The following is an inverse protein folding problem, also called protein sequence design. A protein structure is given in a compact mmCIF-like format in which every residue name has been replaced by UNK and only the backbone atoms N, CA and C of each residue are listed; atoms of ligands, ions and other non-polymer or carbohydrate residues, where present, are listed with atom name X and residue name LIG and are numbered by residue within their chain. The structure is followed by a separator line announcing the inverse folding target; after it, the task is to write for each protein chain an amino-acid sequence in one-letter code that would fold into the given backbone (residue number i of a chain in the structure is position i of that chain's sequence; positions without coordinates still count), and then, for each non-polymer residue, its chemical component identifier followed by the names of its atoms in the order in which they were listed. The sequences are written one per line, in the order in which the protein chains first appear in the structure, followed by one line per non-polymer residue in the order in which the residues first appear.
data_IF_595266792794
#
_entry.id   IF_595266792794
#
_cell.length_a   1.000
_cell.length_b   1.000
_cell.length_c   1.000
_cell.angle_alpha   90.00
_cell.angle_beta   90.00
_cell.angle_gamma   90.00
#
_symmetry.space_group_name_H-M   'P 1'
#
loop_
_entity.id
_entity.type
_entity.pdbx_description
1 polymer ?
#
# COMPACT_ATOMS: atom_id res chain seq x y z
N UNK A 1 21.12 12.50 4.01
CA UNK A 1 20.48 13.27 3.25
C UNK A 1 18.74 12.91 4.23
N UNK A 2 17.95 14.00 4.05
CA UNK A 2 16.67 13.63 4.46
C UNK A 2 16.10 13.15 3.80
N UNK A 3 14.81 12.58 4.31
CA UNK A 3 14.03 11.31 3.18
C UNK A 3 13.40 12.65 2.21
N UNK A 4 13.13 11.70 1.52
CA UNK A 4 12.48 12.28 0.23
C UNK A 4 11.38 11.78 -0.51
N UNK A 5 10.15 11.77 -0.73
CA UNK A 5 9.41 11.04 -1.04
C UNK A 5 8.61 11.52 -2.07
N UNK A 6 8.42 10.91 -3.17
CA UNK A 6 7.80 11.26 -4.20
C UNK A 6 6.26 11.39 -4.04
N UNK A 7 5.37 12.40 -4.51
CA UNK A 7 4.20 12.92 -3.98
C UNK A 7 3.41 12.90 -5.14
N UNK A 8 2.79 12.13 -5.62
CA UNK A 8 1.63 11.60 -6.87
C UNK A 8 0.93 13.18 -7.05
N UNK A 9 0.65 13.87 -6.02
CA UNK A 9 -0.23 15.04 -6.33
C UNK A 9 0.74 15.94 -7.03
N UNK A 10 1.68 16.62 -6.02
CA UNK A 10 2.68 17.16 -6.70
C UNK A 10 3.52 17.44 -8.36
N UNK A 11 3.74 15.58 -8.17
CA UNK A 11 4.40 15.18 -9.19
C UNK A 11 5.84 15.31 -9.06
N UNK A 12 6.45 15.32 -8.08
CA UNK A 12 7.78 15.78 -7.65
C UNK A 12 8.54 14.78 -6.03
N UNK A 13 9.73 15.01 -5.90
CA UNK A 13 10.20 14.28 -5.01
C UNK A 13 10.01 15.30 -3.76
N UNK A 14 9.53 15.10 -2.48
CA UNK A 14 9.39 16.64 -1.20
C UNK A 14 10.21 16.12 -0.44
N UNK A 15 10.81 16.99 0.18
CA UNK A 15 11.80 16.40 1.83
C UNK A 15 10.39 15.75 2.92
N UNK A 16 10.36 14.90 3.47
CA UNK A 16 9.27 14.00 4.31
C UNK A 16 9.52 14.80 5.38
N UNK A 17 8.15 15.43 5.79
CA UNK A 17 8.49 15.55 6.90
C UNK A 17 7.12 15.11 7.56
N UNK A 18 7.07 14.37 8.88
CA UNK A 18 6.47 13.62 9.64
C UNK A 18 5.92 14.71 10.57
N UNK A 19 4.44 14.74 11.17
CA UNK A 19 3.75 15.30 12.27
C UNK A 19 4.81 15.70 13.55
N UNK A 20 4.13 16.79 14.41
CA UNK A 20 4.98 16.44 15.58
C UNK A 20 5.12 14.78 16.50
N UNK A 21 6.34 14.75 16.79
CA UNK A 21 6.61 13.61 17.90
C UNK A 21 7.22 12.10 17.13
N UNK A 22 7.41 12.49 15.22
CA UNK A 22 7.83 11.51 14.43
C UNK A 22 6.90 10.46 13.91
N UNK A 23 5.64 11.08 14.53
CA UNK A 23 4.23 9.40 14.14
C UNK A 23 4.19 10.35 12.80
N UNK A 24 3.80 9.27 12.17
CA UNK A 24 3.30 9.36 10.87
C UNK A 24 1.99 8.46 10.68
N UNK A 25 0.90 9.32 10.76
CA UNK A 25 -0.14 8.42 10.09
C UNK A 25 -0.37 8.33 8.82
N UNK A 26 -0.69 6.77 8.88
CA UNK A 26 -0.52 6.50 7.23
C UNK A 26 -1.83 5.10 6.89
N UNK A 27 -2.48 5.59 5.84
CA UNK A 27 -3.50 5.05 5.16
C UNK A 27 -3.50 4.44 4.17
N UNK A 28 -3.78 3.12 3.66
CA UNK A 28 -3.58 2.46 2.62
C UNK A 28 -4.82 1.73 2.16
N UNK A 29 -5.55 1.94 0.88
CA UNK A 29 -6.35 1.46 0.62
C UNK A 29 -6.30 0.19 0.50
N UNK A 30 -7.18 -0.71 1.08
CA UNK A 30 -7.39 -2.07 1.03
C UNK A 30 -8.40 -2.79 0.08
N UNK A 31 -8.20 -4.32 -0.12
CA UNK A 31 -9.30 -4.78 -0.94
C UNK A 31 -10.81 -5.13 -0.81
N UNK A 32 -11.61 -4.82 -1.70
CA UNK A 32 -12.45 -5.20 -1.89
C UNK A 32 -12.87 -6.50 -1.66
N UNK A 33 -13.24 -7.18 -0.96
CA UNK A 33 -13.53 -8.67 -0.36
C UNK A 33 -14.65 -9.35 -0.87
N UNK A 34 -14.71 -9.70 -2.33
CA UNK A 34 -15.28 -10.11 -3.17
C UNK A 34 -14.95 -11.41 -3.86
N UNK A 35 -13.40 -11.69 -3.69
CA UNK A 35 -12.60 -13.15 -4.00
C UNK A 35 -10.93 -12.97 -3.59
N UNK A 36 -10.75 -14.22 -3.49
CA UNK A 36 -9.01 -14.51 -3.01
C UNK A 36 -8.03 -13.17 -3.98
N UNK A 37 -7.35 -13.02 -3.31
CA UNK A 37 -6.69 -11.82 -3.92
C UNK A 37 -5.14 -12.30 -4.50
N UNK A 38 -4.57 -11.69 -5.46
CA UNK A 38 -3.81 -12.22 -6.07
C UNK A 38 -2.97 -11.07 -6.30
N UNK A 39 -1.35 -11.67 -7.33
CA UNK A 39 -0.22 -10.58 -7.33
C UNK A 39 -0.04 -9.13 -7.14
N UNK A 40 -1.47 -9.33 -7.99
CA UNK A 40 -1.00 -7.25 -8.12
C UNK A 40 -1.52 -6.70 -6.86
N UNK A 41 -2.54 -7.31 -5.91
CA UNK A 41 -2.58 -6.96 -4.57
C UNK A 41 -1.43 -7.12 -4.29
N UNK A 42 -0.44 -8.05 -4.03
CA UNK A 42 0.71 -8.06 -2.97
C UNK A 42 1.80 -7.02 -3.59
N UNK A 43 1.78 -7.22 -4.62
CA UNK A 43 2.73 -6.32 -5.41
C UNK A 43 2.41 -4.79 -4.03
N UNK A 44 1.29 -3.98 -4.30
CA UNK A 44 0.92 -2.84 -3.69
C UNK A 44 0.85 -2.97 -1.89
N UNK A 45 0.54 -3.80 -1.62
CA UNK A 45 1.11 -4.39 -0.10
C UNK A 45 2.21 -4.36 0.29
N UNK A 46 3.06 -5.31 -0.32
CA UNK A 46 4.09 -5.42 -0.12
C UNK A 46 5.26 -4.29 -0.26
N UNK A 47 4.84 -3.20 -1.08
CA UNK A 47 5.53 -2.05 -0.90
C UNK A 47 5.27 -0.89 0.09
N UNK A 48 4.09 -0.88 0.72
CA UNK A 48 3.73 -0.53 1.39
C UNK A 48 4.10 -0.94 3.12
N UNK A 49 4.17 -2.11 3.18
CA UNK A 49 5.18 -2.94 4.30
C UNK A 49 6.20 -2.52 4.33
N UNK A 50 6.84 -3.10 3.41
CA UNK A 50 8.62 -2.12 3.09
C UNK A 50 8.63 -0.71 3.34
N UNK A 51 7.74 0.23 2.94
CA UNK A 51 7.89 1.62 3.48
C UNK A 51 7.70 2.10 4.92
N UNK A 52 6.97 1.16 5.17
CA UNK A 52 6.29 1.23 6.70
C UNK A 52 7.75 0.72 7.74
N UNK A 53 8.55 -0.98 6.74
CA UNK A 53 9.28 -1.06 7.67
C UNK A 53 10.54 0.28 7.78
N UNK A 54 11.08 0.87 6.68
CA UNK A 54 12.00 1.28 6.30
C UNK A 54 11.66 2.70 7.36
N UNK A 55 10.53 3.45 7.60
CA UNK A 55 10.14 4.65 8.12
C UNK A 55 10.26 4.06 9.66
N UNK A 56 9.64 2.94 10.05
CA UNK A 56 10.21 2.51 11.01
C UNK A 56 11.57 1.94 12.00
N UNK A 57 12.50 1.76 11.07
CA UNK A 57 14.27 1.62 11.11
C UNK A 57 14.64 2.95 11.14
N UNK A 58 14.17 4.48 10.29
CA UNK A 58 14.53 5.25 10.52
C UNK A 58 14.16 6.14 11.74
N UNK A 59 13.54 5.41 12.76
CA UNK A 59 12.96 6.27 13.84
C UNK A 59 11.38 6.92 14.13
N UNK A 60 10.83 6.60 13.11
CA UNK A 60 9.47 7.38 13.30
C UNK A 60 8.51 6.06 13.32
N UNK A 61 7.40 6.60 13.98
CA UNK A 61 6.18 5.93 14.79
C UNK A 61 5.39 5.61 13.70
N UNK A 62 4.96 4.89 13.49
CA UNK A 62 3.89 4.75 12.55
C UNK A 62 2.03 4.25 13.41
N UNK A 63 1.43 5.10 12.61
CA UNK A 63 0.36 4.32 12.80
C UNK A 63 -0.70 3.87 11.69
N UNK A 64 -0.67 2.67 11.31
CA UNK A 64 -0.78 2.52 9.85
C UNK A 64 -2.17 1.51 9.79
N UNK A 65 -3.39 2.20 8.92
CA UNK A 65 -4.20 1.75 8.61
C UNK A 65 -4.73 1.35 7.30
N UNK A 66 -5.48 0.13 7.22
CA UNK A 66 -5.90 -0.51 5.81
C UNK A 66 -7.29 -0.40 6.08
N UNK A 67 -8.67 -0.28 5.29
CA UNK A 67 -9.72 -0.43 5.02
C UNK A 67 -9.92 -1.63 4.33
N UNK A 68 -11.14 -2.34 4.56
CA UNK A 68 -11.41 -3.31 3.76
C UNK A 68 -12.95 -3.17 3.22
N UNK A 69 -13.23 -2.86 2.00
CA UNK A 69 -13.96 -2.87 1.19
C UNK A 69 -15.57 -3.82 0.75
N UNK A 70 -16.23 -4.36 2.29
CA UNK A 70 -17.12 -5.09 2.32
C UNK A 70 -18.23 -5.04 1.65
N UNK A 71 -18.64 -3.82 1.40
CA UNK A 71 -20.00 -3.27 1.04
C UNK A 71 -20.07 -2.89 -0.63
N UNK A 72 -19.08 -3.39 -0.86
CA UNK A 72 -19.13 -2.71 -2.84
C UNK A 72 -20.08 -3.44 -3.97
N UNK A 73 -20.51 -2.71 -4.98
CA UNK A 73 -21.60 -3.84 -5.55
C UNK A 73 -20.71 -4.91 -5.73
N UNK A 74 -19.54 -4.83 -6.44
CA UNK A 74 -18.89 -6.15 -6.62
C UNK A 74 -19.34 -7.87 -5.45
N UNK A 75 -19.21 -6.95 -4.34
CA UNK A 75 -18.92 -7.90 -2.98
C UNK A 75 -20.95 -8.91 -3.74
N UNK A 76 -21.80 -7.82 -3.73
CA UNK A 76 -23.34 -8.39 -3.76
C UNK A 76 -23.38 -9.00 -5.05
N UNK A 77 -22.94 -8.52 -6.17
CA UNK A 77 -22.91 -9.32 -7.34
C UNK A 77 -22.29 -10.55 -7.64
N UNK A 78 -21.39 -10.74 -6.79
CA UNK A 78 -20.83 -12.16 -6.46
C UNK A 78 -21.02 -12.84 -5.19
N UNK A 79 -22.31 -12.62 -4.60
CA UNK A 79 -22.91 -13.11 -3.32
C UNK A 79 -24.26 -13.53 -4.05
N UNK A 80 -24.60 -12.95 -5.16
CA UNK A 80 -25.90 -13.30 -6.26
C UNK A 80 -25.31 -14.37 -6.66
N UNK A 81 -23.80 -14.57 -7.42
CA UNK A 81 -23.68 -15.17 -8.44
C UNK A 81 -23.83 -16.90 -7.57
N UNK A 82 -23.49 -16.72 -6.47
CA UNK A 82 -23.01 -17.82 -5.56
C UNK A 82 -24.05 -18.13 -4.38
N UNK A 83 -25.18 -17.45 -4.55
CA UNK A 83 -26.18 -17.57 -3.68
C UNK A 83 -26.34 -17.07 -1.65
N UNK A 84 -25.18 -16.06 -2.20
CA UNK A 84 -24.67 -16.06 -0.29
C UNK A 84 -25.51 -14.82 0.33
N UNK A 85 -24.96 -15.18 1.50
CA UNK A 85 -25.76 -13.31 1.99
C UNK A 85 -24.38 -12.39 1.80
N UNK A 86 -24.40 -11.35 0.81
CA UNK A 86 -23.28 -10.27 0.51
C UNK A 86 -22.05 -10.49 1.74
N UNK A 87 -22.88 -9.95 3.47
CA UNK A 87 -21.74 -9.90 4.64
C UNK A 87 -20.96 -11.02 4.53
N UNK A 88 -21.29 -12.19 4.74
CA UNK A 88 -21.02 -13.40 4.93
C UNK A 88 -20.40 -14.03 3.81
N UNK A 89 -20.06 -13.47 2.79
CA UNK A 89 -19.43 -13.91 1.26
C UNK A 89 -18.14 -12.66 2.06
N UNK A 90 -18.09 -11.50 1.84
CA UNK A 90 -17.25 -10.58 2.58
C UNK A 90 -16.66 -10.89 3.51
N UNK A 91 -17.25 -11.80 5.02
CA UNK A 91 -16.52 -12.38 6.44
C UNK A 91 -14.94 -13.41 5.43
N UNK A 92 -16.21 -14.23 4.90
CA UNK A 92 -14.95 -15.37 3.92
C UNK A 92 -14.00 -14.80 3.38
N UNK A 93 -13.89 -13.86 2.69
CA UNK A 93 -13.25 -13.36 1.71
C UNK A 93 -11.71 -12.36 2.27
N UNK A 94 -12.11 -11.68 3.38
CA UNK A 94 -12.02 -10.91 4.28
C UNK A 94 -10.90 -12.15 5.30
N UNK A 95 -11.50 -12.69 5.99
CA UNK A 95 -10.40 -13.65 6.49
C UNK A 95 -9.37 -14.67 5.57
N UNK A 96 -9.80 -14.76 4.28
CA UNK A 96 -8.23 -15.83 3.53
C UNK A 96 -7.40 -14.11 2.88
N UNK A 97 -8.20 -13.11 2.64
CA UNK A 97 -7.13 -11.81 2.69
C UNK A 97 -6.33 -11.34 3.94
N UNK A 98 -6.88 -11.60 5.26
CA UNK A 98 -5.84 -11.59 6.44
C UNK A 98 -4.88 -12.55 6.91
N UNK A 99 -5.10 -14.08 6.46
CA UNK A 99 -4.38 -15.46 5.93
C UNK A 99 -3.32 -15.19 4.90
N UNK A 100 -3.67 -14.27 3.61
CA UNK A 100 -2.82 -14.49 2.88
C UNK A 100 -1.98 -13.02 3.39
N UNK A 101 -2.16 -11.81 3.72
CA UNK A 101 -1.29 -10.84 4.65
C UNK A 101 -0.66 -11.28 5.55
N UNK A 102 -0.68 -11.90 6.40
CA UNK A 102 -0.08 -12.84 7.62
C UNK A 102 0.65 -13.95 6.53
N UNK A 103 0.70 -14.67 5.77
CA UNK A 103 1.60 -15.70 5.13
C UNK A 103 2.62 -14.70 4.09
N UNK A 104 1.83 -13.41 4.02
CA UNK A 104 3.04 -12.57 3.06
C UNK A 104 4.48 -11.98 4.45
N UNK A 105 3.88 -11.94 4.92
CA UNK A 105 4.72 -11.64 6.29
C UNK A 105 4.60 -9.99 6.57
N UNK A 106 2.93 -9.72 6.00
CA UNK A 106 3.08 -8.38 6.42
C UNK A 106 2.24 -8.37 7.65
N UNK A 107 3.18 -7.36 8.90
CA UNK A 107 3.28 -6.99 10.03
C UNK A 107 3.55 -5.39 10.33
N UNK A 108 3.46 -4.77 9.34
CA UNK A 108 3.20 -3.66 9.54
C UNK A 108 1.83 -2.79 9.78
N UNK A 109 0.81 -3.14 8.93
CA UNK A 109 -0.65 -2.92 9.38
C UNK A 109 -0.67 -2.82 10.92
N UNK A 110 -1.32 -1.93 11.57
CA UNK A 110 -1.60 -2.20 13.02
C UNK A 110 -3.11 -2.25 13.38
N UNK A 111 -4.29 -1.40 11.97
CA UNK A 111 -5.19 -1.93 11.93
C UNK A 111 -6.24 -2.50 10.88
N UNK A 112 -6.94 -3.01 10.63
CA UNK A 112 -7.85 -3.54 9.28
C UNK A 112 -9.23 -3.12 9.87
N UNK A 113 -9.75 -1.68 8.77
CA UNK A 113 -10.96 -1.31 8.84
C UNK A 113 -12.06 -1.65 8.12
N UNK A 114 -13.49 -2.24 8.31
CA UNK A 114 -14.36 -2.42 7.22
C UNK A 114 -15.18 -1.53 7.39
N UNK A 115 -15.37 -1.09 5.87
CA UNK A 115 -16.38 0.19 5.40
C UNK A 115 -17.48 -0.14 5.76
N UNK A 116 -18.12 -1.40 6.06
CA UNK A 116 -19.64 -1.44 6.93
C UNK A 116 -19.55 -1.39 8.62
N UNK A 117 -18.43 -1.33 8.99
CA UNK A 117 -18.65 -0.18 10.12
C UNK A 117 -18.58 1.04 10.55
N UNK A 118 -18.19 1.63 9.15
CA UNK A 118 -18.58 3.34 9.21
C UNK A 118 -19.78 4.25 8.94
N UNK A 119 -20.59 3.16 8.58
CA UNK A 119 -21.75 3.68 8.01
C UNK A 119 -22.04 5.12 8.26
N UNK A 120 -22.71 5.15 9.77
CA UNK A 120 -23.13 6.23 10.45
C UNK A 120 -21.85 7.58 9.89
N UNK A 121 -20.85 7.25 9.84
CA UNK A 121 -20.05 8.05 9.43
C UNK A 121 -19.80 8.68 8.35
N UNK A 122 -20.10 7.54 7.44
CA UNK A 122 -20.22 7.86 6.02
C UNK A 122 -21.73 8.80 5.32
N UNK A 123 -23.04 8.35 6.32
CA UNK A 123 -23.90 9.33 6.17
C UNK A 123 -23.91 11.05 6.94
N UNK A 124 -23.21 10.84 7.69
CA UNK A 124 -23.02 12.32 8.23
C UNK A 124 -22.48 12.87 7.72
N UNK A 125 -21.07 12.14 6.85
CA UNK A 125 -19.67 13.28 6.15
C UNK A 125 -21.18 13.85 4.45
N UNK A 126 -21.66 12.82 4.25
CA UNK A 126 -22.75 12.85 3.16
C UNK A 126 -23.75 14.30 3.37
N UNK A 127 -24.15 13.78 4.74
CA UNK A 127 -25.08 15.28 5.06
C UNK A 127 -24.22 17.00 4.94
N UNK A 128 -23.02 16.64 5.31
CA UNK A 128 -22.26 18.01 5.57
C UNK A 128 -22.01 18.24 4.28
N UNK A 129 -21.53 17.23 3.42
CA UNK A 129 -21.37 17.75 1.77
C UNK A 129 -22.51 18.28 0.96
N UNK A 130 -24.07 17.94 1.39
CA UNK A 130 -25.23 18.20 0.89
C UNK A 130 -25.68 19.50 1.38
N UNK A 131 -24.93 19.79 2.61
CA UNK A 131 -25.39 20.89 3.35
C UNK A 131 -24.23 22.44 2.92
N UNK A 132 -23.36 21.66 2.53
CA UNK A 132 -21.96 22.91 2.24
C UNK A 132 -22.27 22.97 0.75
N UNK A 133 -23.54 22.31 0.10
CA UNK A 133 -23.88 22.52 -1.12
C UNK A 133 -23.05 22.06 -2.47
N UNK A 134 -21.97 21.18 -1.88
CA UNK A 134 -21.40 20.45 -2.85
C UNK A 134 -21.74 18.68 -3.24
N UNK A 135 -22.89 18.95 -2.59
CA UNK A 135 -23.56 17.28 -3.25
C UNK A 135 -24.98 17.64 -3.47
N UNK A 136 -25.49 17.42 -4.42
CA UNK A 136 -27.38 16.96 -4.21
C UNK A 136 -27.93 15.80 -4.16
N UNK A 137 -29.13 15.72 -3.41
CA UNK A 137 -30.13 14.34 -3.75
C UNK A 137 -30.83 14.18 -5.32
N UNK A 138 -30.99 12.81 -5.68
CA UNK A 138 -31.71 12.92 -6.78
C UNK A 138 -32.96 11.41 -6.21
N UNK A 139 -33.82 10.64 -7.01
CA UNK A 139 -34.51 9.95 -6.71
C UNK A 139 -33.55 8.56 -6.56
N UNK A 140 -32.17 8.53 -7.41
CA UNK A 140 -31.25 7.34 -7.22
C UNK A 140 -30.26 7.20 -6.12
N UNK A 141 -30.19 8.98 -5.64
CA UNK A 141 -29.34 8.58 -4.70
C UNK A 141 -28.64 10.26 -4.46
N UNK A 142 -27.53 10.70 -4.04
CA UNK A 142 -26.83 11.48 -3.76
C UNK A 142 -25.55 11.68 -4.34
N UNK A 143 -25.23 12.16 -5.00
CA UNK A 143 -24.04 12.88 -6.43
C UNK A 143 -23.30 14.00 -5.05
N UNK A 144 -21.84 13.88 -5.27
CA UNK A 144 -20.98 14.66 -5.49
C UNK A 144 -21.21 15.65 -6.44
N UNK A 145 -21.34 16.98 -6.85
CA UNK A 145 -20.95 17.81 -7.63
C UNK A 145 -19.44 18.41 -8.25
N UNK A 146 -19.30 18.00 -9.42
CA UNK A 146 -17.42 17.46 -9.34
C UNK A 146 -17.31 19.45 -10.01
N UNK A 147 -18.31 19.78 -10.55
CA UNK A 147 -17.73 21.18 -11.08
C UNK A 147 -18.25 22.25 -9.96
N UNK A 148 -18.11 21.76 -8.58
CA UNK A 148 -18.32 22.48 -7.43
C UNK A 148 -16.72 22.62 -6.26
N UNK A 149 -16.05 21.93 -7.28
CA UNK A 149 -14.68 21.40 -6.56
C UNK A 149 -13.50 21.85 -7.58
N UNK A 150 -12.92 22.88 -7.93
CA UNK A 150 -12.36 23.60 -8.77
C UNK A 150 -11.06 22.32 -9.09
N UNK A 151 -10.33 21.81 -8.01
CA UNK A 151 -9.11 21.21 -8.10
C UNK A 151 -9.41 19.74 -8.30
N UNK A 152 -10.40 19.48 -8.99
CA UNK A 152 -10.95 17.98 -9.13
C UNK A 152 -10.07 17.61 -10.52
N UNK A 153 -9.32 16.52 -10.75
CA UNK A 153 -8.72 16.37 -11.88
C UNK A 153 -7.06 16.52 -11.29
N UNK A 154 -6.25 17.68 -10.49
CA UNK A 154 -5.08 18.02 -9.72
C UNK A 154 -4.31 16.92 -9.73
N UNK A 155 -4.94 15.69 -8.89
CA UNK A 155 -4.23 14.37 -8.34
C UNK A 155 -4.45 13.22 -9.71
N UNK A 156 -4.67 13.52 -11.08
CA UNK A 156 -5.08 12.52 -11.77
C UNK A 156 -4.05 13.22 -13.37
N UNK A 157 -3.67 14.80 -12.54
CA UNK A 157 -3.65 15.13 -13.85
C UNK A 157 -4.24 15.82 -15.10
N UNK A 158 -5.68 15.65 -14.99
CA UNK A 158 -6.84 15.58 -16.16
C UNK A 158 -7.42 16.95 -15.74
N UNK A 159 -7.56 17.51 -17.49
CA UNK A 159 -8.54 18.62 -17.53
C UNK A 159 -9.95 18.46 -16.75
N UNK A 160 -10.99 19.44 -16.54
CA UNK A 160 -12.34 18.84 -16.45
C UNK A 160 -13.27 18.47 -18.04
N UNK A 161 -12.44 19.19 -19.44
CA UNK A 161 -12.80 18.64 -20.64
C UNK A 161 -12.66 16.65 -21.11
N UNK A 162 -11.52 16.44 -20.11
CA UNK A 162 -10.69 14.82 -20.58
C UNK A 162 -11.90 14.15 -19.38
N UNK A 163 -12.10 14.81 -18.21
CA UNK A 163 -12.93 14.25 -17.60
C UNK A 163 -14.64 14.20 -17.68
N UNK A 164 -14.82 14.71 -18.61
CA UNK A 164 -16.56 14.97 -19.39
C UNK A 164 -16.47 13.86 -20.30
N UNK A 165 -15.43 13.32 -21.03
CA UNK A 165 -15.45 12.02 -21.68
C UNK A 165 -15.41 10.71 -20.51
N UNK A 166 -14.87 10.72 -19.47
CA UNK A 166 -14.88 9.11 -18.93
C UNK A 166 -15.98 9.70 -18.27
N UNK A 167 -17.45 8.57 -18.28
CA UNK A 167 -18.51 8.31 -17.69
C UNK A 167 -17.78 7.79 -16.53
N UNK A 168 -17.83 8.06 -15.31
CA UNK A 168 -17.79 7.59 -13.73
C UNK A 168 -18.67 6.17 -13.45
N UNK A 169 -19.71 6.66 -13.97
CA UNK A 169 -21.30 5.93 -13.46
C UNK A 169 -22.12 6.21 -14.96
N UNK A 170 -22.96 5.14 -15.46
CA UNK A 170 -24.22 5.50 -16.50
C UNK A 170 -25.22 5.80 -15.35
N UNK A 171 -25.88 7.36 -14.95
CA UNK A 171 -27.15 7.60 -14.40
C UNK A 171 -27.58 8.53 -14.70
N UNK A 172 -29.14 8.51 -15.20
CA UNK A 172 -29.49 9.65 -15.77
C UNK A 172 -30.13 10.46 -15.18
N UNK A 173 -29.98 10.59 -13.93
CA UNK A 173 -30.67 11.87 -12.67
C UNK A 173 -29.27 12.61 -12.19
N UNK A 174 -28.13 11.98 -12.77
CA UNK A 174 -26.60 13.31 -12.27
C UNK A 174 -27.18 14.09 -13.11
N UNK A 175 -26.71 15.39 -12.45
CA UNK A 175 -26.45 16.46 -13.43
C UNK A 175 -25.39 16.70 -14.51
N UNK A 176 -24.13 16.30 -14.28
CA UNK A 176 -23.42 16.09 -14.79
C UNK A 176 -22.39 14.71 -15.25
N UNK A 177 -22.14 14.12 -15.91
CA UNK A 177 -21.05 12.82 -16.90
C UNK A 177 -20.14 13.16 -15.55
N UNK A 178 -19.73 13.85 -15.11
CA UNK A 178 -18.78 13.58 -13.98
C UNK A 178 -19.07 13.50 -12.56
N UNK A 179 -20.22 13.84 -12.48
CA UNK A 179 -20.22 13.66 -10.54
C UNK A 179 -20.68 12.50 -10.39
N UNK A 180 -20.16 11.62 -9.03
CA UNK A 180 -20.57 10.54 -8.56
C UNK A 180 -21.21 10.71 -7.06
N UNK A 181 -21.53 8.89 -7.51
CA UNK A 181 -22.47 8.68 -6.22
C UNK A 181 -21.74 8.69 -5.07
N UNK A 182 -21.94 9.14 -4.09
CA UNK A 182 -22.00 9.39 -2.22
C UNK A 182 -22.78 8.01 -1.45
N UNK A 183 -24.06 8.50 -2.05
CA UNK A 183 -25.08 7.29 -1.59
C UNK A 183 -26.02 7.14 -2.82
N UNK A 184 -26.20 5.66 -2.92
CA UNK A 184 -26.98 4.81 -3.90
C UNK A 184 -27.99 4.27 -3.38
N UNK A 185 -29.46 4.85 -3.56
CA UNK A 185 -30.56 4.21 -3.29
C UNK A 185 -31.11 2.93 -4.18
N UNK A 186 -31.71 2.07 -3.04
CA UNK A 186 -31.99 0.79 -3.62
C UNK A 186 -33.61 0.10 -2.77
N UNK A 187 -34.32 -0.57 -3.14
CA UNK A 187 -35.24 -1.39 -2.89
C UNK A 187 -35.46 -1.97 -2.39
N UNK A 188 -34.05 -2.77 -1.74
CA UNK A 188 -33.53 -4.14 -1.35
C UNK A 188 -31.99 -4.41 -1.57
N UNK A 189 -31.71 -5.70 -1.10
CA UNK A 189 -30.80 -6.25 -1.09
C UNK A 189 -29.87 -5.32 0.06
N UNK A 190 -28.33 -6.04 0.12
CA UNK A 190 -27.63 -5.26 1.17
C UNK A 190 -27.50 -3.52 1.16
N UNK A 191 -28.08 -2.81 2.08
CA UNK A 191 -28.41 -1.57 2.52
C UNK A 191 -28.45 -1.16 3.96
N UNK A 192 -28.50 0.25 4.40
CA UNK A 192 -28.82 0.44 5.42
C UNK A 192 -30.01 1.62 5.14
N UNK A 193 -30.54 2.29 6.27
CA UNK A 193 -31.43 3.49 6.27
C UNK A 193 -30.92 4.77 6.40
N UNK A 194 -30.80 5.65 5.12
CA UNK A 194 -30.72 7.21 5.50
C UNK A 194 -31.25 7.95 5.43
N UNK A 195 -30.82 9.38 5.89
CA UNK A 195 -32.24 10.63 5.41
C UNK A 195 -32.48 10.63 3.89
N UNK A 196 -32.02 9.95 3.28
CA UNK A 196 -32.33 9.63 1.42
C UNK A 196 -33.10 8.78 1.38
N UNK A 197 -32.86 7.77 1.94
CA UNK A 197 -33.57 6.19 1.74
C UNK A 197 -33.22 4.99 2.09
N UNK A 198 -33.57 3.82 2.20
CA UNK A 198 -32.77 3.15 2.49
C UNK A 198 -31.43 2.49 0.88
N UNK A 199 -30.16 2.44 1.14
CA UNK A 199 -29.16 2.02 0.49
C UNK A 199 -28.33 2.11 0.69
N UNK A 200 -26.90 2.18 0.11
CA UNK A 200 -25.44 2.09 0.53
C UNK A 200 -24.68 3.32 0.05
N UNK A 201 -23.17 3.32 0.96
CA UNK A 201 -22.52 4.32 0.40
C UNK A 201 -22.09 3.87 -0.93
N UNK A 202 -21.52 4.95 -1.79
CA UNK A 202 -20.40 5.31 -2.83
C UNK A 202 -19.50 4.60 -2.25
N UNK A 203 -18.43 4.38 -3.56
CA UNK A 203 -17.14 3.43 -3.21
C UNK A 203 -16.20 4.64 -2.94
N UNK A 204 -16.10 5.87 -3.33
CA UNK A 204 -15.20 6.49 -2.52
C UNK A 204 -15.24 7.36 -1.35
N UNK A 205 -16.37 7.62 -0.22
CA UNK A 205 -16.53 7.92 0.52
C UNK A 205 -16.25 6.79 1.73
N UNK A 206 -16.28 5.85 1.51
CA UNK A 206 -15.24 4.47 2.65
C UNK A 206 -14.42 4.90 2.82
N UNK A 207 -13.35 5.48 2.04
CA UNK A 207 -12.12 5.61 2.81
C UNK A 207 -12.05 6.62 3.48
N UNK A 208 -12.35 8.25 3.06
CA UNK A 208 -12.57 9.18 3.44
C UNK A 208 -13.41 9.21 5.35
N UNK A 209 -13.92 8.23 5.47
CA UNK A 209 -14.99 8.32 6.53
C UNK A 209 -14.07 7.35 7.29
N UNK A 210 -13.53 6.08 7.09
CA UNK A 210 -12.64 5.14 7.95
C UNK A 210 -10.81 5.99 8.39
N UNK A 211 -10.68 6.90 7.22
CA UNK A 211 -9.01 7.80 7.15
C UNK A 211 -9.41 8.96 8.56
N UNK A 212 -10.28 9.36 7.88
CA UNK A 212 -11.17 10.70 9.05
C UNK A 212 -11.64 10.57 10.37
N UNK A 213 -12.68 9.44 10.68
CA UNK A 213 -12.30 8.89 11.94
C UNK A 213 -11.20 8.38 12.75
N UNK A 214 -10.19 8.16 12.30
CA UNK A 214 -8.36 7.78 13.15
C UNK A 214 -7.94 8.92 12.89
N UNK A 215 -7.70 9.47 11.89
CA UNK A 215 -6.63 10.40 12.03
C UNK A 215 -7.41 12.06 11.54
N UNK A 216 -8.20 12.48 11.81
CA UNK A 216 -8.93 13.62 11.76
C UNK A 216 -9.27 14.38 10.65
N UNK A 217 -9.20 15.27 10.15
CA UNK A 217 -9.20 16.59 8.58
C UNK A 217 -8.03 16.37 8.04
N UNK A 218 -6.82 15.77 9.18
CA UNK A 218 -5.54 16.08 7.81
C UNK A 218 -4.63 14.55 8.44
N UNK A 219 -4.03 14.20 7.12
CA UNK A 219 -2.81 13.18 8.10
C UNK A 219 -1.58 13.24 6.88
N UNK A 220 -0.64 12.32 7.35
CA UNK A 220 0.81 12.64 6.37
C UNK A 220 0.86 11.86 5.24
N UNK A 221 0.65 10.44 4.88
CA UNK A 221 0.23 9.86 4.15
C UNK A 221 -0.33 8.70 3.16
N UNK A 222 -0.73 8.64 2.22
CA UNK A 222 -2.20 7.79 1.64
C UNK A 222 -1.47 7.18 0.54
N UNK A 223 -1.69 6.35 0.65
CA UNK A 223 -1.39 4.57 -0.32
C UNK A 223 -2.00 4.02 -0.87
N UNK A 224 -1.59 3.40 -2.57
CA UNK A 224 -2.53 2.55 -3.51
C UNK A 224 -2.26 2.31 -4.72
N UNK A 225 -2.28 1.39 -5.39
CA UNK A 225 -2.45 1.04 -6.92
C UNK A 225 -2.61 2.47 -7.70
N UNK A 226 -1.62 2.56 -8.47
CA UNK A 226 -2.00 3.61 -9.25
C UNK A 226 -3.06 4.04 -10.44
N UNK A 227 -3.55 2.47 -10.90
CA UNK A 227 -5.13 2.57 -10.73
C UNK A 227 -6.01 3.06 -10.14
N UNK A 228 -6.18 3.38 -8.92
CA UNK A 228 -6.99 3.96 -7.73
C UNK A 228 -6.93 5.71 -7.79
N UNK A 229 -5.51 6.42 -8.70
CA UNK A 229 -5.65 7.70 -8.60
C UNK A 229 -6.62 8.87 -9.53
N UNK A 230 -7.46 8.15 -10.25
CA UNK A 230 -8.57 8.14 -10.84
C UNK A 230 -9.42 6.83 -11.32
N UNK A 231 -11.01 6.97 -11.01
CA UNK A 231 -11.40 8.18 -9.62
C UNK A 231 -11.53 8.68 -8.54
N UNK A 232 -10.66 6.99 -7.79
CA UNK A 232 -10.93 6.94 -6.56
C UNK A 232 -10.27 7.87 -5.32
N UNK A 233 -9.23 8.45 -5.49
CA UNK A 233 -8.41 9.13 -4.96
C UNK A 233 -8.66 10.60 -5.05
N UNK A 234 -8.82 11.05 -6.03
CA UNK A 234 -9.38 12.29 -6.93
C UNK A 234 -10.50 12.47 -5.90
N UNK A 235 -11.73 11.71 -5.89
CA UNK A 235 -12.81 11.61 -5.23
C UNK A 235 -12.76 12.11 -3.61
N UNK A 236 -11.61 11.08 -2.97
CA UNK A 236 -11.28 11.12 -1.82
C UNK A 236 -10.78 12.45 -1.11
N UNK A 237 -10.29 13.07 -2.76
CA UNK A 237 -9.54 14.50 -1.69
C UNK A 237 -10.75 15.41 -2.20
N UNK A 238 -11.47 15.38 -3.14
CA UNK A 238 -12.67 15.97 -3.08
C UNK A 238 -13.50 16.26 -2.39
N UNK A 239 -14.10 15.00 -1.78
CA UNK A 239 -14.62 14.99 -0.65
C UNK A 239 -14.70 15.53 0.47
N UNK A 240 -13.17 15.19 0.96
CA UNK A 240 -12.72 15.08 2.25
C UNK A 240 -12.49 17.43 2.05
N UNK A 241 -11.82 17.54 1.73
CA UNK A 241 -11.48 18.85 1.59
C UNK A 241 -13.07 20.11 0.97
N UNK A 242 -14.29 19.52 0.69
CA UNK A 242 -15.31 19.91 0.59
C UNK A 242 -15.64 19.92 1.69
N UNK A 243 -15.95 19.36 2.16
CA UNK A 243 -16.38 18.54 3.95
C UNK A 243 -15.80 19.70 4.80
N UNK A 244 -14.81 19.46 4.53
CA UNK A 244 -13.44 20.30 6.01
C UNK A 244 -13.03 21.53 5.69
N UNK A 245 -12.90 22.30 4.52
CA UNK A 245 -11.91 23.34 4.22
C UNK A 245 -10.59 22.96 4.31
N UNK A 246 -9.65 22.02 4.57
CA UNK A 246 -9.01 21.58 5.18
C UNK A 246 -8.22 21.31 3.84
N UNK A 247 -6.90 21.86 3.73
CA UNK A 247 -5.82 21.72 2.45
C UNK A 247 -4.53 21.29 2.77
N UNK A 248 -3.95 20.57 2.16
CA UNK A 248 -4.02 19.48 1.83
C UNK A 248 -5.04 18.32 2.92
N UNK A 249 -5.83 17.39 2.32
CA UNK A 249 -6.62 16.46 2.98
C UNK A 249 -5.12 15.70 3.43
N UNK A 250 -4.54 15.04 2.25
CA UNK A 250 -3.29 14.20 2.73
C UNK A 250 -1.67 14.91 2.33
N UNK A 251 -0.69 14.77 3.06
CA UNK A 251 0.56 15.41 2.51
C UNK A 251 0.99 14.53 1.64
N UNK A 252 1.08 13.44 1.50
CA UNK A 252 1.93 12.80 0.83
C UNK A 252 1.29 11.58 -0.34
N UNK A 253 0.86 11.66 -1.20
CA UNK A 253 0.11 10.45 -1.90
C UNK A 253 1.47 9.31 -2.68
N UNK A 254 0.67 8.53 -2.37
CA UNK A 254 1.71 7.38 -2.60
C UNK A 254 1.21 6.54 -3.85
N UNK A 255 1.43 6.27 -4.51
CA UNK A 255 1.24 4.92 -5.71
C UNK A 255 2.31 3.67 -6.29
N UNK A 256 1.51 3.04 -6.31
CA UNK A 256 2.04 1.98 -7.06
C UNK A 256 2.27 1.41 -8.26
N UNK A 257 3.22 1.44 -9.22
CA UNK A 257 2.96 0.76 -10.53
C UNK A 257 2.58 -0.23 -10.66
N UNK A 258 1.71 -1.12 -11.71
CA UNK A 258 0.96 -2.02 -12.00
C UNK A 258 1.82 -3.09 -12.40
N UNK A 259 1.27 -4.37 -11.89
CA UNK A 259 1.90 -5.12 -12.12
C UNK A 259 0.97 -6.11 -13.34
N UNK A 260 2.01 -6.73 -14.47
CA UNK A 260 1.41 -7.18 -15.50
C UNK A 260 1.89 -8.69 -15.70
N UNK A 261 1.05 -9.73 -15.87
CA UNK A 261 1.73 -11.41 -16.44
C UNK A 261 2.15 -11.21 -17.84
N UNK A 262 3.52 -11.73 -18.15
CA UNK A 262 3.80 -11.24 -19.46
C UNK A 262 3.28 -10.46 -20.45
N UNK A 263 3.50 -9.21 -20.39
CA UNK A 263 3.35 -7.99 -21.07
C UNK A 263 1.78 -7.48 -20.80
N UNK A 264 0.68 -8.61 -20.05
CA UNK A 264 -0.53 -8.34 -19.90
C UNK A 264 -0.66 -7.88 -18.98
N UNK A 265 -2.02 -6.96 -18.74
CA UNK A 265 -2.78 -6.70 -17.31
C UNK A 265 -3.49 -8.39 -16.86
N UNK A 266 -3.35 -8.65 -15.70
CA UNK A 266 -3.72 -9.55 -14.86
C UNK A 266 -5.26 -9.25 -14.79
N UNK A 267 -6.36 -10.19 -15.42
CA UNK A 267 -7.35 -10.45 -15.65
C UNK A 267 -8.02 -11.47 -15.21
N UNK A 268 -9.34 -11.51 -14.39
CA UNK A 268 -9.84 -13.01 -14.62
C UNK A 268 -10.48 -13.51 -16.06
N UNK A 269 -11.09 -12.28 -16.48
CA UNK A 269 -11.25 -12.39 -18.23
C UNK A 269 -10.26 -12.90 -19.12
N UNK A 270 -8.51 -12.58 -19.12
CA UNK A 270 -7.64 -13.74 -19.91
C UNK A 270 -7.25 -14.44 -18.65
N UNK A 271 -7.65 -15.20 -17.75
CA UNK A 271 -7.75 -16.55 -16.75
C UNK A 271 -5.62 -16.53 -16.47
N UNK A 272 -5.37 -15.05 -16.43
CA UNK A 272 -3.73 -15.31 -16.03
C UNK A 272 -3.46 -14.89 -14.37
N UNK A 273 -4.95 -14.91 -13.97
CA UNK A 273 -4.35 -14.48 -12.41
C UNK A 273 -3.90 -15.03 -11.23
N UNK A 274 -2.82 -15.14 -10.84
CA UNK A 274 -2.19 -15.80 -10.21
C UNK A 274 -2.45 -15.51 -8.59
N UNK A 275 -3.11 -16.27 -7.87
CA UNK A 275 -3.28 -16.01 -6.44
C UNK A 275 -2.56 -15.66 -5.73
N UNK A 276 -2.25 -15.13 -4.75
CA UNK A 276 -1.09 -15.39 -3.67
C UNK A 276 -0.64 -16.17 -2.93
N UNK A 277 -1.21 -16.89 -2.49
CA UNK A 277 -1.13 -18.61 -2.00
C UNK A 277 -0.88 -19.20 -2.74
N UNK A 278 -1.05 -19.45 -4.00
CA UNK A 278 -0.07 -20.45 -5.16
C UNK A 278 1.02 -19.68 -5.01
N UNK A 279 1.41 -18.59 -5.48
CA UNK A 279 2.96 -18.14 -5.55
C UNK A 279 3.38 -18.16 -4.35
N UNK A 280 2.68 -17.93 -3.01
CA UNK A 280 3.49 -18.53 -1.62
C UNK A 280 3.96 -19.74 -1.76
N UNK A 281 3.16 -20.42 -2.13
CA UNK A 281 3.32 -22.72 -2.45
C UNK A 281 4.46 -22.37 -3.28
N UNK A 282 4.81 -21.68 -4.40
CA UNK A 282 5.52 -22.22 -5.67
C UNK A 282 6.89 -21.76 -5.25
N UNK A 283 6.87 -20.50 -4.94
CA UNK A 283 8.29 -19.22 -4.72
C UNK A 283 8.57 -19.19 -3.46
N UNK A 284 7.71 -19.20 -2.52
CA UNK A 284 8.45 -18.83 -1.16
C UNK A 284 7.82 -17.74 -0.52
N UNK A 285 7.79 -17.20 0.39
CA UNK A 285 8.05 -15.29 0.69
C UNK A 285 8.97 -14.75 0.66
N UNK A 286 10.11 -15.28 1.10
CA UNK A 286 11.53 -14.56 0.93
C UNK A 286 11.68 -14.27 -0.49
N UNK A 287 11.51 -15.30 -1.29
CA UNK A 287 11.17 -15.00 -2.91
C UNK A 287 10.56 -13.77 -3.59
N UNK A 288 9.62 -14.20 -3.08
CA UNK A 288 8.50 -12.52 -3.76
C UNK A 288 8.57 -11.52 -2.95
N UNK A 289 9.10 -11.43 -1.56
CA UNK A 289 9.13 -10.18 -1.39
C UNK A 289 10.51 -9.94 -1.49
N UNK A 290 11.57 -10.14 -1.97
CA UNK A 290 12.66 -10.09 -2.71
C UNK A 290 12.90 -9.33 -4.12
N UNK A 291 11.74 -9.94 -5.01
CA UNK A 291 11.41 -10.23 -6.43
C UNK A 291 10.40 -8.72 -6.46
N UNK A 292 9.81 -8.43 -5.67
CA UNK A 292 9.17 -7.03 -5.47
C UNK A 292 9.53 -5.96 -5.16
N UNK A 293 10.99 -6.29 -4.40
CA UNK A 293 11.76 -5.19 -3.66
C UNK A 293 12.99 -5.21 -5.15
N UNK A 294 12.86 -5.58 -5.91
CA UNK A 294 13.59 -5.66 -7.12
C UNK A 294 13.51 -4.37 -7.81
N UNK A 295 12.14 -3.96 -7.61
CA UNK A 295 11.66 -2.95 -9.26
C UNK A 295 11.43 -1.94 -7.58
N UNK A 296 11.71 -0.36 -7.82
CA UNK A 296 10.69 0.49 -7.67
C UNK A 296 9.49 0.39 -7.53
N UNK A 297 8.88 1.04 -6.04
CA UNK A 297 7.56 0.56 -6.10
C UNK A 297 6.40 1.54 -7.25
N UNK A 298 6.69 2.74 -7.74
CA UNK A 298 6.00 3.36 -8.42
C UNK A 298 6.43 2.79 -9.83
N UNK A 299 7.46 2.08 -10.59
CA UNK A 299 7.60 1.56 -11.57
C UNK A 299 6.82 0.43 -11.84
N UNK A 300 5.77 0.62 -13.21
CA UNK A 300 5.31 -0.85 -13.64
C UNK A 300 6.32 -2.21 -13.77
N UNK A 301 5.80 -3.45 -13.13
CA UNK A 301 6.23 -4.35 -13.41
C UNK A 301 5.85 -5.53 -14.23
N UNK A 302 6.83 -6.73 -14.74
CA UNK A 302 6.16 -7.60 -15.31
C UNK A 302 6.56 -8.78 -14.25
N UNK A 303 5.43 -9.83 -13.96
CA UNK A 303 5.77 -10.90 -13.71
C UNK A 303 6.37 -11.80 -14.65
N UNK A 304 7.76 -12.59 -13.97
CA UNK A 304 7.84 -13.78 -14.96
C UNK A 304 8.90 -14.62 -14.07
N UNK A 305 8.74 -16.01 -14.77
CA UNK A 305 9.52 -17.20 -13.93
C UNK A 305 10.98 -16.90 -14.19
N UNK A 306 11.24 -16.21 -14.82
CA UNK A 306 12.86 -16.08 -14.98
C UNK A 306 13.24 -15.08 -14.26
N UNK A 307 13.16 -13.74 -13.87
CA UNK A 307 12.82 -12.96 -12.83
C UNK A 307 12.42 -13.77 -11.37
N UNK A 308 11.85 -14.79 -11.24
CA UNK A 308 11.46 -15.22 -9.92
C UNK A 308 12.84 -16.16 -9.75
N UNK A 309 13.15 -16.96 -10.79
CA UNK A 309 14.30 -18.21 -10.40
C UNK A 309 15.21 -16.50 -9.91
N UNK A 310 15.83 -15.94 -10.83
CA UNK A 310 16.75 -15.26 -10.42
C UNK A 310 16.79 -14.37 -9.32
N UNK A 311 15.57 -13.72 -8.59
CA UNK A 311 15.21 -13.48 -7.16
C UNK A 311 15.50 -15.04 -6.24
N UNK A 312 15.30 -15.85 -6.41
CA UNK A 312 15.77 -17.24 -5.64
C UNK A 312 17.35 -16.91 -5.55
N UNK A 313 18.20 -17.14 -6.88
CA UNK A 313 19.32 -17.54 -6.70
C UNK A 313 19.87 -16.71 -6.12
N UNK A 314 19.50 -15.19 -6.32
CA UNK A 314 20.10 -13.86 -5.41
C UNK A 314 20.17 -13.72 -4.01
N UNK A 315 18.90 -14.45 -3.29
CA UNK A 315 18.52 -14.95 -2.34
C UNK A 315 19.50 -16.04 -1.49
N UNK A 316 19.37 -16.79 -2.31
CA UNK A 316 20.45 -17.98 -1.63
C UNK A 316 22.10 -17.67 -1.71
N UNK A 317 22.47 -16.98 -2.50
CA UNK A 317 24.10 -16.52 -2.59
C UNK A 317 23.84 -15.40 -1.20
N UNK A 318 22.81 -14.05 -1.06
CA UNK A 318 23.47 -13.63 0.37
C UNK A 318 23.49 -14.39 1.27
N UNK A 319 22.46 -15.87 1.61
CA UNK A 319 22.23 -16.35 2.82
C UNK A 319 23.78 -17.06 2.66
N UNK A 320 24.47 -17.83 1.52
CA UNK A 320 25.30 -18.64 1.70
C UNK A 320 26.72 -17.61 1.97
N UNK A 321 26.52 -16.05 1.78
CA UNK A 321 27.75 -15.53 1.69
C UNK A 321 27.50 -15.37 3.56
N UNK A 322 26.46 -15.03 3.91
CA UNK A 322 26.34 -14.90 5.67
C UNK A 322 26.69 -16.06 6.17
N UNK A 323 26.17 -17.15 5.63
CA UNK A 323 26.17 -18.44 6.55
C UNK A 323 27.87 -18.86 6.56
N UNK A 324 28.91 -18.00 5.62
CA UNK A 324 30.34 -18.73 5.24
C UNK A 324 30.73 -17.59 5.96
N UNK A 325 29.97 -16.18 6.60
CA UNK A 325 30.92 -15.18 7.68
C UNK A 325 30.50 -15.80 9.02
N UNK A 326 29.52 -16.00 9.31
CA UNK A 326 28.90 -16.21 10.60
C UNK A 326 29.43 -17.80 11.00
N UNK A 327 29.59 -18.66 10.49
CA UNK A 327 30.10 -20.51 10.75
C UNK A 327 31.64 -20.07 10.56
N UNK A 328 32.58 -19.51 10.33
CA UNK A 328 34.08 -19.13 10.17
C UNK A 328 34.29 -18.87 11.54
N UNK A 329 35.36 -19.68 12.44
CA UNK A 329 36.24 -19.49 13.74
C UNK A 329 36.21 -17.89 13.91
N UNK A 330 36.26 -17.50 14.90
CA UNK A 330 36.79 -16.07 15.21
C UNK A 330 38.19 -15.99 15.46
N UNK A 331 38.50 -15.31 14.76
CA UNK A 331 40.05 -14.92 14.84
C UNK A 331 40.62 -12.96 14.72
N UNK A 332 41.63 -12.42 15.98
CA UNK A 332 41.70 -11.65 16.01
C UNK A 332 42.47 -11.09 15.29
N UNK A 333 42.19 -9.90 14.63
CA UNK A 333 42.69 -9.48 13.25
C UNK A 333 42.95 -8.03 13.06
N UNK A 334 43.34 -6.82 13.75
CA UNK A 334 43.08 -5.75 14.19
C UNK A 334 42.83 -5.14 12.50
N UNK A 335 43.91 -5.33 11.32
CA UNK A 335 43.49 -5.23 10.31
C UNK A 335 42.12 -5.40 9.38
N UNK A 336 41.66 -6.42 9.61
CA UNK A 336 40.50 -6.97 9.29
C UNK A 336 39.19 -6.68 9.58
N UNK A 337 39.32 -6.28 10.91
CA UNK A 337 38.32 -5.42 12.17
C UNK A 337 38.35 -4.09 11.53
N UNK A 338 39.27 -2.90 11.05
CA UNK A 338 39.20 -1.87 10.54
C UNK A 338 38.33 -2.09 9.28
N UNK A 339 38.75 -2.85 8.40
CA UNK A 339 37.72 -2.99 7.23
C UNK A 339 36.64 -3.23 7.11
N UNK A 340 36.01 -4.41 8.36
CA UNK A 340 34.92 -4.82 8.40
C UNK A 340 33.86 -2.90 9.39
N UNK A 341 34.91 -2.27 9.87
CA UNK A 341 33.97 -1.14 10.51
C UNK A 341 33.87 -0.48 9.50
N UNK A 342 34.61 -0.13 8.30
CA UNK A 342 34.51 1.13 7.50
C UNK A 342 33.41 0.48 6.14
N UNK A 343 33.65 -0.94 6.00
CA UNK A 343 32.58 -1.56 5.09
C UNK A 343 31.17 -1.44 6.32
N UNK A 344 31.16 -1.43 7.27
CA UNK A 344 29.54 -1.57 7.95
C UNK A 344 29.15 -0.23 7.73
N UNK A 345 29.91 0.91 8.12
CA UNK A 345 29.31 2.50 7.93
C UNK A 345 28.91 2.95 6.69
N UNK A 346 30.31 2.23 5.47
CA UNK A 346 29.59 2.33 4.73
C UNK A 346 28.09 1.82 3.90
N UNK A 347 28.12 1.06 4.03
CA UNK A 347 27.28 0.31 3.78
C UNK A 347 25.51 0.71 4.46
N UNK A 348 25.77 1.06 5.73
CA UNK A 348 24.25 1.37 6.21
C UNK A 348 24.12 2.82 5.56
N UNK A 349 25.47 3.77 5.24
CA UNK A 349 24.81 4.97 5.16
C UNK A 349 24.62 4.97 3.80
N UNK A 350 25.16 3.92 2.77
CA UNK A 350 24.56 4.05 1.16
C UNK A 350 23.62 2.96 1.40
N UNK A 351 22.83 2.20 1.99
CA UNK A 351 21.29 1.88 2.31
C UNK A 351 20.73 2.95 2.38
N UNK A 352 20.43 3.70 3.62
CA UNK A 352 19.98 4.91 3.89
C UNK A 352 19.59 6.07 2.89
N UNK A 353 20.65 6.55 2.23
CA UNK A 353 21.13 7.33 0.93
C UNK A 353 20.07 6.44 0.05
N UNK A 354 19.89 5.40 -0.48
CA UNK A 354 19.31 4.68 -1.04
C UNK A 354 18.06 4.87 -0.71
N UNK A 355 17.40 4.57 0.83
CA UNK A 355 15.90 3.90 1.02
C UNK A 355 15.64 5.78 1.37
N UNK A 356 16.16 6.84 1.26
CA UNK A 356 15.78 8.35 1.63
C UNK A 356 15.95 8.43 0.59
N UNK A 357 15.95 8.19 -0.82
CA UNK A 357 15.63 8.50 -2.11
C UNK A 357 14.65 8.14 -2.72
N UNK A 358 13.47 8.52 -2.17
CA UNK A 358 11.86 7.84 -2.51
C UNK A 358 12.12 6.31 -2.23
N UNK A 359 12.22 5.43 -1.35
CA UNK A 359 12.30 4.26 -1.16
C UNK A 359 13.00 3.47 -2.24
N UNK A 360 14.49 3.80 -2.71
CA UNK A 360 14.58 2.84 -4.12
C UNK A 360 15.13 1.28 -3.62
N UNK A 361 14.08 1.07 -3.89
CA UNK A 361 14.38 -0.59 -2.97
C UNK A 361 15.23 -1.38 -3.75
N UNK A 362 15.63 -1.16 -5.01
CA UNK A 362 16.79 -2.02 -6.24
C UNK A 362 18.20 -1.31 -5.78
N UNK A 363 18.10 -0.14 -5.28
CA UNK A 363 19.55 0.14 -4.87
C UNK A 363 20.09 0.11 -3.58
N UNK A 364 19.38 -0.01 -2.66
CA UNK A 364 19.51 -1.04 -1.30
C UNK A 364 19.55 -1.82 -1.50
N UNK A 365 18.82 -3.24 -2.23
CA UNK A 365 19.15 -4.41 -2.08
C UNK A 365 20.32 -4.74 -2.78
N UNK A 366 21.23 -3.92 -3.80
CA UNK A 366 22.15 -3.98 -4.44
C UNK A 366 23.65 -3.74 -3.11
N UNK A 367 23.28 -2.53 -2.41
CA UNK A 367 24.09 -2.62 -0.95
C UNK A 367 24.14 -3.84 0.03
N UNK A 368 23.00 -4.61 -0.29
CA UNK A 368 22.86 -5.72 1.09
C UNK A 368 23.45 -6.78 0.21
N UNK A 369 23.49 -6.86 -0.56
CA UNK A 369 24.09 -7.95 -1.96
C UNK A 369 25.83 -7.78 -1.37
N UNK A 370 26.06 -6.45 -1.53
CA UNK A 370 27.67 -6.24 -2.11
C UNK A 370 27.96 -6.77 -0.30
N UNK A 371 27.21 -5.98 0.74
CA UNK A 371 27.26 -6.20 2.05
C UNK A 371 27.86 -7.77 2.21
N UNK A 372 26.84 -8.96 1.97
CA UNK A 372 27.06 -10.07 1.87
C UNK A 372 28.05 -10.80 1.81
N UNK A 373 28.45 -10.42 0.38
CA UNK A 373 29.23 -10.95 -0.61
C UNK A 373 30.88 -10.92 0.07
N UNK A 374 31.13 -9.24 0.87
CA UNK A 374 32.19 -8.84 1.44
C UNK A 374 32.48 -9.51 2.50
N UNK A 375 31.28 -9.41 3.22
CA UNK A 375 31.20 -10.08 4.69
C UNK A 375 31.75 -11.72 4.26
N UNK A 376 31.93 -12.33 3.97
CA UNK A 376 31.75 -14.10 3.53
C UNK A 376 33.53 -13.77 3.21
N UNK A 377 34.26 -12.93 2.79
CA UNK A 377 35.84 -12.98 3.28
C UNK A 377 36.40 -12.46 4.59
N UNK A 378 35.74 -12.02 5.18
CA UNK A 378 36.32 -11.27 6.29
C UNK A 378 36.66 -12.35 7.68
N UNK A 379 37.70 -12.11 8.55
CA UNK A 379 37.33 -12.86 9.51
C UNK A 379 38.27 -11.93 10.44
N UNK A 380 37.16 -12.26 11.83
CA UNK A 380 37.07 -11.27 12.87
C UNK A 380 36.63 -11.59 13.84
N UNK A 381 36.96 -11.10 14.74
CA UNK A 381 36.53 -11.76 16.46
C UNK A 381 34.91 -11.67 16.65
N UNK A 382 34.49 -12.73 17.39
CA UNK A 382 33.33 -13.12 17.76
C UNK A 382 32.44 -11.64 17.93
N UNK A 383 32.82 -10.75 18.79
CA UNK A 383 32.17 -9.06 18.85
C UNK A 383 31.57 -9.00 17.64
N UNK A 384 32.78 -8.17 16.81
CA UNK A 384 32.57 -8.08 15.31
C UNK A 384 31.79 -8.75 14.45
N UNK A 385 31.44 -10.03 14.53
CA UNK A 385 30.71 -10.88 13.99
C UNK A 385 29.18 -10.52 14.82
N UNK A 386 29.01 -10.60 15.57
CA UNK A 386 27.81 -10.39 15.94
C UNK A 386 27.36 -8.94 15.69
N UNK A 387 28.41 -8.40 15.56
CA UNK A 387 27.69 -6.62 15.38
C UNK A 387 27.28 -6.55 13.84
N UNK A 388 28.08 -6.56 13.11
CA UNK A 388 27.90 -7.04 12.14
C UNK A 388 27.22 -7.63 11.26
N UNK A 389 26.77 -8.58 11.89
CA UNK A 389 25.39 -9.79 11.42
C UNK A 389 23.91 -8.60 12.35
N UNK A 390 23.91 -8.64 13.49
CA UNK A 390 22.86 -7.43 13.86
C UNK A 390 23.06 -6.63 12.88
N UNK A 391 23.31 -5.23 11.89
CA UNK A 391 23.48 -4.60 11.40
C UNK A 391 23.02 -5.07 9.87
N UNK A 392 23.61 -6.17 9.29
CA UNK A 392 23.07 -6.88 7.93
C UNK A 392 21.90 -7.27 8.17
N UNK A 393 21.36 -7.89 9.27
CA UNK A 393 19.95 -8.14 10.04
C UNK A 393 18.56 -6.94 9.77
N UNK A 394 18.93 -5.97 10.13
CA UNK A 394 18.23 -4.79 10.57
C UNK A 394 18.19 -4.39 9.14
N UNK A 395 19.29 -4.13 7.98
CA UNK A 395 18.74 -3.76 6.37
C UNK A 395 18.26 -4.79 6.08
N UNK A 396 18.46 -6.16 6.13
CA UNK A 396 17.48 -6.99 5.35
C UNK A 396 16.01 -7.25 6.10
N UNK A 397 15.85 -6.71 7.34
CA UNK A 397 14.63 -7.10 7.81
C UNK A 397 13.43 -6.06 7.44
N UNK A 398 14.31 -4.82 6.98
CA UNK A 398 13.36 -3.73 6.16
C UNK A 398 12.39 -4.45 5.02
N UNK A 399 12.91 -5.67 4.47
CA UNK A 399 12.32 -6.07 3.40
C UNK A 399 11.80 -6.84 3.68
N UNK A 400 11.71 -7.68 4.94
CA UNK A 400 11.56 -8.64 5.48
C UNK A 400 11.57 -10.01 4.32
N UNK A 401 12.99 -10.42 3.81
CA UNK A 401 13.79 -11.90 3.17
C UNK A 401 14.29 -12.60 3.80
N UNK A 402 14.67 -12.39 5.15
CA UNK A 402 15.32 -13.49 5.96
C UNK A 402 14.22 -13.63 7.28
N UNK A 403 14.39 -15.12 7.57
CA UNK A 403 13.54 -15.49 8.40
C UNK A 403 13.55 -14.36 10.01
N UNK A 404 12.43 -13.80 10.47
CA UNK A 404 12.83 -12.87 11.90
C UNK A 404 13.81 -13.62 12.51
N UNK A 405 14.61 -12.88 12.65
CA UNK A 405 15.83 -13.04 14.12
C UNK A 405 14.89 -12.74 14.80
N UNK A 406 14.82 -13.25 16.00
CA UNK A 406 14.20 -12.60 17.52
C UNK A 406 15.52 -12.65 17.96
N UNK A 407 16.08 -11.53 18.47
CA UNK A 407 17.10 -11.01 19.36
C UNK A 407 16.86 -12.20 20.35
N UNK A 408 17.82 -13.28 20.94
CA UNK A 408 17.80 -13.78 22.52
C UNK A 408 17.37 -12.48 23.25
N UNK A 409 16.08 -12.64 24.22
CA UNK A 409 15.83 -11.54 24.83
C UNK A 409 17.07 -11.76 26.30
#
# INVERSE_FOLDING_TARGET
MPLRVYNSLSRRKEPFAASMDREVKFFVCGPTVYDYLHLGHARTYLAFDTIARYLKYSGYRMRYLMNVTDVAERVVQRAEELKRDPLDLARHYETAFLEDMQALGITSVDQYERASDYIPQMIAQVAGLVKNGVAYETETGVYFQVNKFPSFGELSGQSHEELGLRRLELCSSKRSPEDFSLWRKYEKGLGWDSPWGYGRPGWHIEDTAVSMAHFGDTYDMHGGASELIFPHHEAEIAQAEALTGKVPFVRYWLHTGLLSVEGRKMSKSLGNVVRIRDAIKEYGVPTLRFYFASFHYRQPMVLSVTGLRKATAELTAITKNLQAFTTVPPTTNSKQERKLQVLLERSESAFRRSMDDDFDTPKALSVLKALARNLSSLRVNQESKQRAETIFLRMANVFGILPQYSPAK
#
